data_IF_033878255035
#
_entry.id   IF_033878255035
#
_cell.length_a   1.000
_cell.length_b   1.000
_cell.length_c   1.000
_cell.angle_alpha   90.00
_cell.angle_beta   90.00
_cell.angle_gamma   90.00
#
_symmetry.space_group_name_H-M   'P 1'
#
loop_
_entity.id
_entity.type
_entity.pdbx_description
1 polymer ?
#
# COMPACT_ATOMS: atom_id res chain seq x y z
N UNK A 1 -14.29 21.26 20.97
CA UNK A 1 -14.20 22.29 19.46
C UNK A 1 -14.67 21.54 18.24
N UNK A 2 -15.95 22.53 17.78
CA UNK A 2 -16.16 21.51 16.44
C UNK A 2 -15.11 22.30 15.51
N UNK A 3 -14.48 20.83 14.90
CA UNK A 3 -13.79 21.68 13.64
C UNK A 3 -14.29 22.27 12.43
N UNK A 4 -13.34 23.37 12.22
CA UNK A 4 -13.81 24.16 10.76
C UNK A 4 -13.77 23.52 9.52
N UNK A 5 -14.78 23.43 8.62
CA UNK A 5 -14.78 22.72 7.30
C UNK A 5 -13.79 22.49 7.18
N UNK A 6 -12.80 23.62 6.80
CA UNK A 6 -11.44 23.82 6.30
C UNK A 6 -10.44 22.61 7.19
N UNK A 7 -10.18 22.06 8.22
CA UNK A 7 -9.66 21.51 8.67
C UNK A 7 -9.81 19.99 8.71
N UNK A 8 -11.61 19.89 8.22
CA UNK A 8 -11.63 18.54 7.93
C UNK A 8 -11.80 18.26 6.31
N UNK A 9 -11.42 19.39 5.78
CA UNK A 9 -11.31 18.22 4.31
C UNK A 9 -10.06 18.78 4.58
N UNK A 10 -9.21 19.16 4.92
CA UNK A 10 -7.44 18.56 4.92
C UNK A 10 -7.39 17.09 5.38
N UNK A 11 -8.18 16.54 6.59
CA UNK A 11 -8.04 15.41 7.18
C UNK A 11 -8.43 14.47 6.26
N UNK A 12 -9.56 14.56 5.47
CA UNK A 12 -9.64 13.70 4.53
C UNK A 12 -8.94 13.86 3.07
N UNK A 13 -8.38 14.83 2.83
CA UNK A 13 -7.66 14.71 1.32
C UNK A 13 -6.40 13.76 2.21
N UNK A 14 -5.68 14.08 3.67
CA UNK A 14 -4.37 13.51 3.61
C UNK A 14 -4.89 11.47 4.27
N UNK A 15 -6.34 11.76 4.94
CA UNK A 15 -6.48 10.38 4.25
C UNK A 15 -6.82 9.28 3.46
N UNK A 16 -7.00 10.33 1.83
CA UNK A 16 -7.07 9.88 0.68
C UNK A 16 -6.09 9.36 -0.16
N UNK A 17 -5.09 10.34 0.31
CA UNK A 17 -3.85 10.45 -0.31
C UNK A 17 -3.11 9.24 0.46
N UNK A 18 -2.85 8.86 2.01
CA UNK A 18 -2.56 7.94 2.33
C UNK A 18 -2.97 6.18 2.14
N UNK A 19 -4.53 6.54 1.66
CA UNK A 19 -4.82 4.98 1.32
C UNK A 19 -4.45 4.85 -0.85
N UNK A 20 -4.25 6.35 -1.15
CA UNK A 20 -4.31 5.76 -2.31
C UNK A 20 -2.55 5.27 -2.41
N UNK A 21 -1.47 5.97 -1.82
CA UNK A 21 0.04 5.67 -1.75
C UNK A 21 0.20 4.22 -0.93
N UNK A 22 -0.86 3.23 0.04
CA UNK A 22 -0.44 2.42 0.39
C UNK A 22 -1.40 1.47 -0.96
N UNK A 23 -2.12 1.64 -1.54
CA UNK A 23 -3.06 1.24 -2.53
C UNK A 23 -1.62 0.95 -3.46
N UNK A 24 -0.89 1.98 -4.09
CA UNK A 24 0.18 2.13 -5.44
C UNK A 24 1.42 1.50 -5.19
N UNK A 25 1.62 1.31 -3.68
CA UNK A 25 2.82 1.01 -3.33
C UNK A 25 2.63 -0.85 -2.85
N UNK A 26 1.59 -1.26 -2.39
CA UNK A 26 0.93 -2.71 -2.79
C UNK A 26 1.04 -3.28 -4.31
N UNK A 27 0.43 -2.13 -5.37
CA UNK A 27 0.64 -2.63 -6.39
C UNK A 27 1.72 -2.66 -6.87
N UNK A 28 2.83 -1.54 -6.74
CA UNK A 28 4.09 -1.62 -7.53
C UNK A 28 4.97 -2.93 -7.06
N UNK A 29 4.77 -3.49 -5.68
CA UNK A 29 4.97 -4.85 -4.92
C UNK A 29 4.66 -5.74 -5.46
N UNK A 30 3.69 -5.58 -6.05
CA UNK A 30 2.78 -7.25 -6.40
C UNK A 30 3.25 -7.36 -7.80
N UNK A 31 3.24 -6.09 -8.89
CA UNK A 31 3.61 -6.58 -10.03
C UNK A 31 5.30 -6.51 -10.42
N UNK A 32 6.33 -5.84 -9.03
CA UNK A 32 7.78 -6.13 -9.38
C UNK A 32 7.87 -7.65 -8.77
N UNK A 33 7.43 -8.11 -7.79
CA UNK A 33 7.28 -9.11 -7.88
C UNK A 33 7.16 -10.13 -9.02
N UNK A 34 6.01 -10.61 -9.17
CA UNK A 34 5.77 -10.58 -10.49
C UNK A 34 6.68 -10.78 -11.62
N UNK A 35 7.14 -9.83 -11.61
CA UNK A 35 8.55 -9.35 -12.84
C UNK A 35 9.27 -10.18 -12.79
N UNK A 36 10.28 -10.33 -11.50
CA UNK A 36 10.95 -10.74 -10.83
C UNK A 36 11.13 -12.35 -11.14
N UNK A 37 9.87 -12.43 -10.32
CA UNK A 37 9.58 -13.86 -10.55
C UNK A 37 9.46 -14.45 -11.71
N UNK A 38 8.80 -13.58 -12.74
CA UNK A 38 8.82 -14.69 -14.33
C UNK A 38 10.10 -14.58 -14.88
N UNK A 39 10.62 -13.44 -15.17
CA UNK A 39 11.90 -13.23 -15.64
C UNK A 39 13.01 -11.98 -14.94
N UNK A 40 13.86 -12.04 -14.58
CA UNK A 40 14.62 -11.03 -13.76
C UNK A 40 15.42 -10.15 -14.83
N UNK A 41 15.49 -8.71 -15.35
CA UNK A 41 15.64 -8.25 -16.09
C UNK A 41 17.46 -7.62 -15.60
N UNK A 42 17.63 -7.84 -14.23
CA UNK A 42 18.72 -6.74 -13.61
C UNK A 42 19.94 -8.34 -13.13
N UNK A 43 19.85 -9.88 -13.17
CA UNK A 43 20.39 -10.84 -12.45
C UNK A 43 20.13 -12.31 -12.82
N UNK A 44 20.36 -12.73 -11.87
CA UNK A 44 20.11 -13.97 -11.73
C UNK A 44 19.24 -14.49 -11.66
N UNK A 45 18.19 -15.71 -12.00
CA UNK A 45 17.08 -15.74 -12.20
C UNK A 45 16.42 -16.34 -10.37
N UNK A 46 15.85 -15.71 -9.29
CA UNK A 46 15.73 -15.73 -8.22
C UNK A 46 13.92 -15.76 -8.20
N UNK A 47 12.98 -16.42 -8.68
CA UNK A 47 12.10 -16.86 -8.76
C UNK A 47 10.95 -16.83 -7.75
N UNK A 48 11.45 -17.38 -6.47
CA UNK A 48 11.18 -17.61 -5.24
C UNK A 48 10.80 -16.12 -4.35
N UNK A 49 12.19 -15.62 -4.94
CA UNK A 49 12.23 -14.04 -4.07
C UNK A 49 11.24 -13.33 -4.35
N UNK A 50 10.83 -13.51 -5.94
CA UNK A 50 10.05 -12.58 -6.74
C UNK A 50 8.35 -12.94 -5.70
N UNK A 51 7.91 -14.10 -6.03
CA UNK A 51 7.19 -14.82 -5.39
C UNK A 51 6.82 -14.46 -3.73
N UNK A 52 7.55 -14.32 -3.27
CA UNK A 52 7.84 -13.37 -2.00
C UNK A 52 7.25 -12.14 -1.47
N UNK A 53 7.94 -11.34 -2.33
CA UNK A 53 7.81 -9.86 -2.90
C UNK A 53 6.70 -9.73 -3.52
N UNK A 54 6.14 -10.31 -4.21
CA UNK A 54 4.50 -10.35 -5.00
C UNK A 54 3.64 -10.22 -3.88
N UNK A 55 4.01 -11.99 -3.04
CA UNK A 55 2.38 -11.93 -2.00
C UNK A 55 2.76 -11.43 -1.00
N UNK A 56 3.75 -10.20 -0.77
CA UNK A 56 3.58 -9.87 0.37
C UNK A 56 3.17 -8.36 -0.12
N UNK A 57 3.50 -7.60 -1.40
CA UNK A 57 2.70 -6.51 -2.25
C UNK A 57 1.04 -6.97 -2.13
N UNK A 58 0.71 -8.07 -2.49
CA UNK A 58 -0.55 -8.34 -2.43
C UNK A 58 -0.87 -8.31 -1.05
N UNK A 59 -0.35 -8.57 0.29
CA UNK A 59 -0.79 -8.64 1.80
C UNK A 59 -1.05 -6.79 1.91
N UNK A 60 0.01 -6.08 1.42
CA UNK A 60 0.16 -4.60 1.78
C UNK A 60 -0.68 -4.15 0.92
N UNK A 61 -1.86 -4.33 -0.31
CA UNK A 61 -2.61 -3.88 -0.89
C UNK A 61 -3.86 -4.28 0.10
N UNK A 62 -4.39 -5.38 0.00
CA UNK A 62 -5.32 -6.07 0.78
C UNK A 62 -5.35 -5.37 2.19
N UNK A 63 -4.41 -5.89 2.91
CA UNK A 63 -4.24 -5.41 4.67
C UNK A 63 -4.19 -3.97 4.65
N UNK A 64 -2.99 -3.20 4.13
CA UNK A 64 -3.12 -1.69 4.26
C UNK A 64 -3.84 -0.86 4.48
N UNK A 65 -4.87 -1.06 3.55
CA UNK A 65 -6.20 0.42 3.72
C UNK A 65 -6.69 -0.14 5.28
N UNK A 66 -7.19 -1.54 5.43
CA UNK A 66 -7.62 -1.77 6.51
C UNK A 66 -6.63 -1.26 8.26
N UNK A 67 -5.77 -1.68 7.94
CA UNK A 67 -5.00 -0.98 9.01
C UNK A 67 -4.65 0.70 9.03
N UNK A 68 -4.72 0.98 8.15
CA UNK A 68 -5.18 2.64 8.34
C UNK A 68 -6.10 3.34 8.84
N UNK A 69 -7.52 2.55 7.95
CA UNK A 69 -9.18 2.77 9.19
C UNK A 69 -8.73 2.55 10.04
N UNK A 70 -8.00 1.21 10.99
CA UNK A 70 -7.89 0.94 12.36
C UNK A 70 -7.14 1.73 12.86
N UNK A 71 -6.14 2.50 12.59
CA UNK A 71 -5.67 3.34 12.83
C UNK A 71 -6.43 5.05 13.40
N UNK A 72 -6.81 5.63 12.31
CA UNK A 72 -7.91 6.15 12.37
C UNK A 72 -8.84 6.55 13.32
N UNK A 73 -9.39 5.16 13.34
CA UNK A 73 -10.60 4.61 14.34
C UNK A 73 -10.31 4.79 15.83
N UNK A 74 -9.03 4.56 16.08
CA UNK A 74 -8.13 5.20 17.50
C UNK A 74 -8.04 6.34 17.95
N UNK A 75 -7.90 7.13 16.80
CA UNK A 75 -7.72 8.57 17.20
C UNK A 75 -8.66 9.30 17.02
N UNK A 76 -10.06 9.01 16.36
CA UNK A 76 -11.12 9.22 16.88
C UNK A 76 -12.24 9.13 18.29
#
# INVERSE_FOLDING_TARGET
MAMTPEEDERLWKRRFEAFALVRLLGLILTFGGMVVALKNPWGPEYPAIGAVIGVFGIAVLLGGPKLLKRKWDKEA
#
